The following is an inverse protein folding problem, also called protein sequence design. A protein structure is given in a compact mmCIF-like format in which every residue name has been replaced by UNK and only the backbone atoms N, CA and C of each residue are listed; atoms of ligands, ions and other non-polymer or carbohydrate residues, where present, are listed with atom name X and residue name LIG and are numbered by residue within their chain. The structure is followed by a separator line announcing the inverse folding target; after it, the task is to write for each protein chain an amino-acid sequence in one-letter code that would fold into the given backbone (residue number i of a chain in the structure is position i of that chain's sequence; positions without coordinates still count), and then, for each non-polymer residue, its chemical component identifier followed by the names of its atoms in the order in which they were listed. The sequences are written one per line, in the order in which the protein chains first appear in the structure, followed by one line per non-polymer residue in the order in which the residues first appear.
data_IF_688369842428
#
_entry.id   IF_688369842428
#
_cell.length_a   1.000
_cell.length_b   1.000
_cell.length_c   1.000
_cell.angle_alpha   90.00
_cell.angle_beta   90.00
_cell.angle_gamma   90.00
#
_symmetry.space_group_name_H-M   'P 1'
#
loop_
_entity.id
_entity.type
_entity.pdbx_description
1 polymer ?
#
# COMPACT_ATOMS: atom_id res chain seq x y z
N UNK A 1 -2.46 -12.93 -14.23
CA UNK A 1 -1.76 -11.78 -14.21
C UNK A 1 -1.58 -11.04 -12.89
N UNK A 2 -0.33 -10.91 -12.72
CA UNK A 2 0.07 -9.92 -11.24
C UNK A 2 0.90 -8.40 -11.28
N UNK A 3 0.56 -8.01 -10.29
CA UNK A 3 1.40 -6.61 -10.37
C UNK A 3 3.41 -7.04 -10.32
N UNK A 4 3.50 -6.17 -11.03
CA UNK A 4 5.25 -5.74 -11.30
C UNK A 4 5.78 -5.94 -9.60
N UNK A 5 5.34 -5.39 -8.29
CA UNK A 5 5.36 -5.24 -7.66
C UNK A 5 5.50 -6.81 -6.71
N UNK A 6 4.91 -7.82 -7.31
CA UNK A 6 4.23 -9.44 -6.75
C UNK A 6 5.26 -10.22 -6.99
N UNK A 7 6.63 -10.24 -7.78
CA UNK A 7 7.41 -10.58 -8.05
C UNK A 7 8.80 -10.15 -8.59
N UNK A 8 9.67 -10.58 -7.73
CA UNK A 8 11.14 -10.59 -7.97
C UNK A 8 11.53 -10.77 -9.24
N UNK A 9 12.58 -9.46 -9.83
CA UNK A 9 13.22 -9.73 -11.20
C UNK A 9 13.47 -11.16 -11.50
N UNK A 10 13.13 -11.43 -12.75
CA UNK A 10 13.87 -12.96 -13.77
C UNK A 10 15.53 -13.36 -13.28
N UNK A 11 16.19 -12.09 -13.05
CA UNK A 11 17.09 -12.47 -12.62
C UNK A 11 17.71 -13.16 -11.31
N UNK A 12 16.34 -13.43 -10.16
CA UNK A 12 16.47 -13.75 -8.97
C UNK A 12 15.45 -15.25 -9.08
N UNK A 13 16.07 -15.87 -9.68
CA UNK A 13 15.50 -17.10 -10.00
C UNK A 13 13.89 -17.37 -10.33
N UNK A 14 12.74 -16.28 -10.45
CA UNK A 14 11.75 -16.87 -11.00
C UNK A 14 11.52 -17.59 -12.15
N UNK A 15 12.22 -17.87 -13.13
CA UNK A 15 11.96 -18.54 -13.84
C UNK A 15 12.16 -20.11 -13.39
N UNK A 16 13.13 -20.35 -12.94
CA UNK A 16 13.64 -21.48 -12.05
C UNK A 16 12.79 -22.29 -11.40
N UNK A 17 11.65 -20.67 -10.73
CA UNK A 17 11.08 -21.33 -9.31
C UNK A 17 9.80 -21.80 -10.72
N UNK A 18 9.15 -21.09 -11.83
CA UNK A 18 8.25 -21.03 -12.36
C UNK A 18 8.47 -22.64 -12.87
N UNK A 19 9.62 -23.06 -13.57
CA UNK A 19 9.68 -24.47 -14.18
C UNK A 19 9.89 -25.36 -12.95
N UNK A 20 10.52 -25.11 -11.76
CA UNK A 20 10.28 -26.23 -11.17
C UNK A 20 8.99 -26.47 -10.32
N UNK A 21 7.59 -25.12 -10.60
CA UNK A 21 6.14 -25.22 -9.67
C UNK A 21 5.77 -25.79 -11.26
N UNK A 22 6.34 -26.33 -12.35
CA UNK A 22 5.35 -26.41 -13.28
C UNK A 22 5.88 -28.52 -13.18
N UNK A 23 6.94 -28.44 -13.58
CA UNK A 23 7.31 -29.93 -13.11
C UNK A 23 6.77 -30.86 -11.85
N UNK A 24 6.62 -29.69 -10.60
CA UNK A 24 5.85 -30.78 -9.60
C UNK A 24 3.96 -30.86 -9.75
N UNK A 25 3.62 -29.77 -10.48
CA UNK A 25 1.95 -29.70 -10.63
C UNK A 25 1.42 -29.89 -12.24
N UNK A 26 2.79 -30.65 -12.87
CA UNK A 26 2.42 -30.20 -14.08
C UNK A 26 1.31 -29.55 -15.17
N UNK A 27 1.34 -28.10 -14.27
CA UNK A 27 0.48 -27.03 -15.08
C UNK A 27 1.44 -26.15 -15.91
N UNK A 28 1.27 -25.93 -16.65
CA UNK A 28 2.34 -24.92 -17.66
C UNK A 28 1.39 -23.25 -16.99
N UNK A 29 2.67 -22.91 -16.59
CA UNK A 29 2.21 -21.14 -15.92
C UNK A 29 2.35 -19.96 -16.98
N UNK A 30 1.73 -19.48 -17.52
CA UNK A 30 2.14 -18.22 -17.95
C UNK A 30 1.81 -16.82 -17.31
N UNK A 31 2.91 -16.46 -16.86
CA UNK A 31 2.65 -14.85 -16.23
C UNK A 31 2.76 -13.71 -17.00
N UNK A 32 1.56 -12.90 -16.86
CA UNK A 32 1.38 -11.79 -17.31
C UNK A 32 1.68 -10.68 -16.46
N UNK A 33 2.35 -9.76 -16.43
CA UNK A 33 2.90 -8.68 -15.16
C UNK A 33 3.96 -7.83 -15.64
N UNK A 34 2.84 -6.79 -16.04
CA UNK A 34 2.21 -5.09 -16.23
C UNK A 34 3.26 -4.25 -14.88
N UNK A 35 3.94 -3.64 -15.80
CA UNK A 35 4.58 -2.79 -14.42
C UNK A 35 3.78 -2.02 -14.20
N UNK A 36 3.74 -2.03 -12.49
CA UNK A 36 3.63 -1.74 -11.37
C UNK A 36 2.82 -0.62 -11.72
N UNK A 37 3.09 0.59 -12.10
CA UNK A 37 2.13 1.86 -12.45
C UNK A 37 1.27 1.82 -13.49
N UNK A 38 1.71 0.67 -14.46
CA UNK A 38 0.23 0.24 -15.37
C UNK A 38 -0.75 -0.64 -15.16
N UNK A 39 -0.29 -1.51 -13.89
CA UNK A 39 -1.29 -2.66 -13.65
C UNK A 39 -2.84 -2.38 -13.62
N UNK A 40 -3.13 -1.93 -13.57
CA UNK A 40 -4.85 -1.76 -13.22
C UNK A 40 -5.18 -1.18 -14.76
N UNK A 41 -4.35 -0.39 -15.36
CA UNK A 41 -4.82 0.46 -16.59
C UNK A 41 -4.66 -0.92 -17.72
N UNK A 42 -4.13 -1.85 -17.77
CA UNK A 42 -3.60 -3.00 -18.50
C UNK A 42 -4.95 -4.03 -17.72
N UNK A 43 -4.95 -3.82 -16.92
CA UNK A 43 -5.82 -4.91 -16.22
C UNK A 43 -7.37 -4.39 -16.52
N UNK A 44 -7.34 -3.42 -16.37
CA UNK A 44 -9.10 -2.55 -17.13
C UNK A 44 -9.19 -3.04 -19.00
N UNK A 45 -8.30 -2.41 -19.54
CA UNK A 45 -8.00 -2.73 -20.89
C UNK A 45 -7.88 -4.12 -21.39
N UNK A 46 -7.53 -5.61 -20.49
CA UNK A 46 -7.88 -6.93 -20.40
C UNK A 46 -9.25 -7.20 -20.35
N UNK A 47 -9.86 -6.69 -19.42
CA UNK A 47 -11.15 -6.83 -18.81
C UNK A 47 -12.40 -6.39 -20.06
N UNK A 48 -12.24 -5.41 -20.95
CA UNK A 48 -13.13 -4.83 -22.00
C UNK A 48 -12.33 -5.34 -23.13
N UNK A 49 -11.45 -6.14 -23.41
CA UNK A 49 -11.22 -6.23 -24.43
C UNK A 49 -12.26 -8.27 -25.26
N UNK A 50 -12.81 -8.33 -24.20
CA UNK A 50 -13.61 -9.34 -24.22
C UNK A 50 -13.15 -10.94 -23.20
N UNK A 51 -13.94 -11.36 -22.80
CA UNK A 51 -14.04 -12.39 -22.01
C UNK A 51 -13.10 -13.72 -22.32
N UNK A 52 -13.16 -13.82 -23.68
CA UNK A 52 -11.85 -14.81 -24.08
C UNK A 52 -10.47 -14.31 -23.91
N UNK A 53 -9.76 -13.43 -23.68
CA UNK A 53 -8.89 -12.47 -23.55
C UNK A 53 -8.58 -12.68 -22.15
N UNK A 54 -9.64 -12.95 -20.98
CA UNK A 54 -9.22 -12.80 -19.74
C UNK A 54 -7.89 -13.47 -19.51
N UNK A 55 -7.42 -13.69 -18.35
CA UNK A 55 -6.24 -14.38 -17.67
C UNK A 55 -7.63 -15.43 -16.56
N UNK A 56 -6.52 -16.27 -16.19
CA UNK A 56 -7.66 -17.26 -15.12
C UNK A 56 -7.21 -16.96 -13.98
N UNK A 57 -6.81 -16.19 -13.65
CA UNK A 57 -5.64 -15.51 -12.55
C UNK A 57 -5.65 -14.15 -12.34
N UNK A 58 -6.22 -13.18 -11.40
CA UNK A 58 -5.97 -11.74 -11.03
C UNK A 58 -6.06 -11.88 -9.63
N UNK A 59 -4.80 -10.36 -9.28
CA UNK A 59 -4.38 -9.98 -7.80
C UNK A 59 -5.32 -8.91 -8.30
N UNK A 60 -6.08 -8.38 -6.76
CA UNK A 60 -6.94 -7.48 -7.14
C UNK A 60 -7.03 -6.41 -5.65
N UNK A 61 -7.05 -5.68 -5.72
CA UNK A 61 -7.44 -4.32 -4.72
C UNK A 61 -8.42 -4.07 -4.48
N UNK A 62 -9.18 -3.85 -3.01
CA UNK A 62 -10.53 -3.73 -2.61
C UNK A 62 -11.83 -2.96 -3.62
N UNK A 63 -11.24 -1.98 -3.95
CA UNK A 63 -12.11 -1.27 -4.66
C UNK A 63 -11.36 -1.81 -5.91
N UNK A 64 -11.29 -2.45 -7.27
CA UNK A 64 -11.37 -3.10 -7.91
C UNK A 64 -11.98 -4.83 -7.77
N UNK A 65 -11.54 -5.21 -6.68
CA UNK A 65 -12.40 -6.86 -6.31
C UNK A 65 -13.84 -6.58 -6.24
N UNK A 66 -14.23 -5.59 -5.38
CA UNK A 66 -15.53 -5.31 -5.33
C UNK A 66 -16.65 -4.89 -6.88
N UNK A 67 -15.81 -4.17 -7.71
CA UNK A 67 -16.38 -3.77 -8.63
C UNK A 67 -16.84 -4.78 -9.62
N UNK A 68 -15.25 -5.65 -9.93
CA UNK A 68 -15.66 -6.86 -10.89
C UNK A 68 -16.13 -8.00 -10.44
N UNK A 69 -16.35 -8.50 -8.89
CA UNK A 69 -17.07 -8.85 -8.62
C UNK A 69 -18.63 -8.63 -8.79
N UNK A 70 -18.97 -7.61 -8.38
CA UNK A 70 -20.14 -7.11 -9.08
C UNK A 70 -20.97 -6.85 -10.21
N UNK A 71 -20.15 -6.92 -11.26
CA UNK A 71 -20.20 -6.48 -12.37
C UNK A 71 -20.51 -8.43 -13.27
N UNK A 72 -20.15 -9.13 -12.02
CA UNK A 72 -19.95 -10.81 -12.13
C UNK A 72 -18.76 -11.07 -13.30
N UNK A 73 -17.57 -10.19 -13.16
CA UNK A 73 -16.75 -10.77 -13.90
C UNK A 73 -15.34 -12.01 -13.17
N UNK A 74 -16.04 -12.39 -12.14
CA UNK A 74 -15.27 -12.88 -10.63
C UNK A 74 -15.79 -14.52 -10.78
N UNK A 75 -15.10 -15.72 -10.61
CA UNK A 75 -15.58 -17.05 -10.00
C UNK A 75 -15.85 -16.65 -8.88
N UNK A 76 -17.27 -17.62 -8.21
CA UNK A 76 -17.50 -17.22 -7.31
C UNK A 76 -17.00 -18.92 -6.56
N UNK A 77 -16.09 -18.18 -5.19
CA UNK A 77 -15.15 -20.01 -4.85
C UNK A 77 -15.51 -20.04 -3.70
N UNK A 78 -16.87 -19.57 -3.20
CA UNK A 78 -18.05 -19.80 -1.93
C UNK A 78 -17.60 -21.90 -1.56
N UNK A 79 -18.05 -22.15 -2.35
CA UNK A 79 -17.97 -23.98 -2.13
C UNK A 79 -16.32 -24.76 -2.13
N UNK A 80 -15.85 -23.92 -2.73
CA UNK A 80 -14.58 -24.10 -3.27
C UNK A 80 -14.12 -24.53 -1.96
N UNK A 81 -13.88 -22.79 -1.15
CA UNK A 81 -13.36 -22.63 -0.04
C UNK A 81 -14.07 -23.19 1.19
N UNK A 82 -14.87 -23.64 1.20
CA UNK A 82 -15.91 -23.92 2.24
C UNK A 82 -15.00 -25.09 2.79
N UNK A 83 -14.90 -26.04 1.36
CA UNK A 83 -14.94 -27.21 1.74
C UNK A 83 -13.35 -27.42 0.98
N UNK A 84 -12.47 -26.75 1.75
CA UNK A 84 -10.69 -26.68 1.32
C UNK A 84 -10.04 -27.14 2.45
N UNK A 85 -9.16 -27.98 1.99
CA UNK A 85 -8.03 -28.00 3.24
C UNK A 85 -7.48 -26.80 3.57
N UNK A 86 -7.57 -25.64 3.21
CA UNK A 86 -7.25 -24.43 3.50
C UNK A 86 -7.45 -23.83 4.60
N UNK A 87 -9.12 -24.03 4.76
CA UNK A 87 -9.94 -23.54 5.51
C UNK A 87 -9.69 -24.82 7.08
N UNK A 88 -9.45 -25.77 7.18
CA UNK A 88 -9.43 -26.83 7.85
C UNK A 88 -7.68 -26.41 8.17
N UNK A 89 -6.56 -25.89 7.50
CA UNK A 89 -5.73 -26.12 8.00
C UNK A 89 -5.42 -24.94 9.32
N UNK A 90 -5.18 -24.94 10.58
CA UNK A 90 -4.66 -24.18 11.74
C UNK A 90 -4.00 -22.88 11.51
N UNK A 91 -3.09 -22.93 10.41
CA UNK A 91 -2.28 -21.69 10.02
C UNK A 91 -3.05 -20.73 9.60
N UNK A 92 -4.00 -20.70 8.85
CA UNK A 92 -4.75 -20.01 7.80
C UNK A 92 -5.79 -19.17 8.75
N UNK A 93 -5.75 -17.92 8.83
CA UNK A 93 -6.61 -17.03 9.50
C UNK A 93 -7.78 -16.94 8.43
N UNK A 94 -8.70 -17.35 8.92
CA UNK A 94 -9.82 -17.67 8.53
C UNK A 94 -11.14 -16.39 8.23
N UNK A 95 -10.63 -15.31 9.35
CA UNK A 95 -11.31 -14.05 9.15
C UNK A 95 -10.58 -13.24 8.22
N UNK A 96 -9.14 -13.42 8.32
CA UNK A 96 -8.93 -12.65 6.60
C UNK A 96 -9.46 -13.09 5.56
N UNK A 97 -9.73 -14.40 5.61
CA UNK A 97 -10.18 -14.84 3.73
C UNK A 97 -11.96 -14.22 4.00
N UNK A 98 -12.45 -14.88 4.91
CA UNK A 98 -13.98 -14.64 5.05
C UNK A 98 -14.43 -12.73 5.39
N UNK A 99 -13.14 -12.37 6.04
CA UNK A 99 -13.36 -10.24 5.67
C UNK A 99 -13.55 -10.12 4.32
N UNK A 100 -13.55 -10.78 3.38
CA UNK A 100 -13.47 -10.70 1.64
C UNK A 100 -14.95 -10.84 0.90
N UNK A 101 -15.36 -11.18 1.82
CA UNK A 101 -17.43 -11.70 1.72
C UNK A 101 -17.56 -10.61 0.93
N UNK A 102 -18.05 -10.38 -0.11
CA UNK A 102 -19.39 -9.63 -0.51
C UNK A 102 -20.74 -10.51 -0.60
N UNK A 103 -21.57 -9.98 0.25
CA UNK A 103 -22.90 -10.53 0.16
C UNK A 103 -23.17 -11.63 0.94
N UNK A 104 -22.11 -12.40 1.44
CA UNK A 104 -21.94 -13.99 2.01
C UNK A 104 -20.86 -14.58 0.98
N UNK A 105 -20.61 -14.23 -0.18
CA UNK A 105 -19.85 -15.00 -1.56
C UNK A 105 -18.94 -14.55 -0.92
N UNK A 106 -17.41 -15.10 -1.76
CA UNK A 106 -16.32 -15.35 -1.42
C UNK A 106 -16.00 -15.15 -3.38
N UNK A 107 -15.31 -13.85 -3.67
CA UNK A 107 -14.69 -14.00 -5.21
C UNK A 107 -13.36 -13.97 -5.57
N UNK A 108 -13.06 -13.62 -4.13
CA UNK A 108 -11.09 -13.86 -4.03
C UNK A 108 -10.68 -14.03 -2.60
N UNK A 109 -9.53 -14.94 -2.62
CA UNK A 109 -8.54 -15.17 -1.58
C UNK A 109 -7.33 -14.58 -1.05
N UNK A 110 -7.51 -13.87 -0.09
CA UNK A 110 -6.18 -13.58 0.60
C UNK A 110 -5.74 -14.28 1.97
N UNK A 111 -4.93 -14.78 1.67
CA UNK A 111 -4.45 -15.76 2.80
C UNK A 111 -3.47 -14.98 4.09
N UNK A 112 -3.57 -13.61 4.31
CA UNK A 112 -2.67 -12.78 4.96
C UNK A 112 -3.60 -11.56 5.45
N UNK A 113 -3.52 -11.03 6.20
CA UNK A 113 -3.99 -9.29 6.75
C UNK A 113 -3.07 -8.97 5.62
N UNK A 114 -3.33 -7.65 5.39
CA UNK A 114 -2.70 -6.62 4.35
C UNK A 114 -1.24 -5.61 5.76
N UNK A 115 -0.37 -5.39 4.67
CA UNK A 115 0.57 -4.49 5.24
C UNK A 115 0.09 -3.12 5.92
N UNK A 116 0.36 -2.18 7.07
CA UNK A 116 0.23 -0.76 6.88
C UNK A 116 1.36 0.11 6.78
N UNK A 117 1.00 1.65 6.59
CA UNK A 117 2.15 2.33 6.45
C UNK A 117 2.89 2.21 7.49
N UNK A 118 4.34 2.67 7.50
CA UNK A 118 5.16 3.47 7.95
C UNK A 118 5.92 4.94 8.12
N UNK A 119 5.93 5.52 8.20
CA UNK A 119 7.16 6.71 8.64
C UNK A 119 8.40 6.03 8.30
N UNK A 120 9.08 6.61 6.77
CA UNK A 120 10.46 6.59 7.02
C UNK A 120 10.90 7.70 7.23
N UNK A 121 11.80 7.74 7.79
CA UNK A 121 12.89 8.89 8.19
C UNK A 121 14.33 8.45 7.73
N UNK A 122 14.83 9.77 7.18
CA UNK A 122 16.27 9.74 7.20
C UNK A 122 17.09 9.67 8.38
N UNK A 123 18.07 9.02 8.91
CA UNK A 123 18.46 9.00 9.49
C UNK A 123 19.84 9.95 9.59
N UNK A 124 20.52 10.05 8.52
CA UNK A 124 21.59 11.28 8.27
C UNK A 124 20.71 12.23 8.55
N UNK A 125 19.60 12.99 8.18
CA UNK A 125 19.26 13.86 8.70
C UNK A 125 18.05 14.20 10.11
N UNK A 126 18.39 13.20 10.95
CA UNK A 126 17.96 13.47 12.17
C UNK A 126 19.22 13.50 12.99
N UNK A 127 20.62 13.22 12.66
CA UNK A 127 21.84 12.86 13.21
C UNK A 127 22.13 14.94 12.67
N UNK A 128 22.49 15.20 11.91
CA UNK A 128 22.90 16.52 11.23
C UNK A 128 21.80 17.22 11.67
N UNK A 129 20.51 17.27 12.13
CA UNK A 129 19.70 18.25 12.95
C UNK A 129 20.12 17.93 14.43
N UNK A 130 20.76 17.10 14.93
CA UNK A 130 20.51 16.28 16.36
C UNK A 130 19.09 16.25 17.30
N UNK A 131 18.82 15.65 16.04
CA UNK A 131 17.35 15.22 16.57
C UNK A 131 17.06 13.78 17.17
N UNK A 132 16.02 13.43 17.93
CA UNK A 132 15.36 12.02 17.83
C UNK A 132 14.42 11.24 16.90
N UNK A 133 14.12 10.21 16.82
CA UNK A 133 13.19 9.33 16.42
C UNK A 133 11.82 10.00 17.17
N UNK A 134 10.96 11.19 16.77
CA UNK A 134 9.83 11.55 17.14
C UNK A 134 8.43 10.41 17.97
N UNK A 135 8.05 10.81 18.64
CA UNK A 135 7.11 9.78 19.96
C UNK A 135 5.75 10.89 19.81
N UNK A 136 6.13 12.24 19.78
CA UNK A 136 4.82 12.95 19.52
C UNK A 136 4.71 13.95 18.65
N UNK A 137 3.31 14.24 18.30
CA UNK A 137 3.18 14.77 17.49
C UNK A 137 3.84 17.08 17.30
N UNK A 138 4.18 16.25 18.43
CA UNK A 138 5.12 18.03 18.62
C UNK A 138 6.56 18.20 18.36
N UNK A 139 7.12 16.83 18.57
CA UNK A 139 8.06 16.67 18.45
C UNK A 139 8.64 16.41 17.11
N UNK A 140 7.13 15.85 16.03
CA UNK A 140 7.31 15.33 14.63
C UNK A 140 7.41 16.83 14.09
N UNK A 141 6.71 17.67 14.53
CA UNK A 141 6.43 19.06 13.88
C UNK A 141 7.90 19.84 13.79
N UNK A 142 8.57 19.77 14.86
CA UNK A 142 10.36 20.07 15.05
C UNK A 142 10.72 19.25 14.40
N UNK A 143 10.92 18.22 14.06
CA UNK A 143 11.47 17.49 12.84
C UNK A 143 11.28 17.79 11.44
N UNK A 144 9.97 17.91 11.58
CA UNK A 144 9.40 19.38 9.98
C UNK A 144 9.80 20.27 9.79
N UNK A 145 9.92 21.19 10.90
CA UNK A 145 10.75 22.26 11.00
C UNK A 145 12.28 22.16 10.89
N UNK A 146 12.89 21.40 11.47
CA UNK A 146 14.59 21.44 11.19
C UNK A 146 14.81 21.19 9.87
N UNK A 147 13.85 20.06 9.29
CA UNK A 147 14.21 19.37 7.97
C UNK A 147 14.14 20.56 6.84
N UNK A 148 12.87 21.28 6.66
CA UNK A 148 12.46 22.54 6.23
C UNK A 148 13.56 23.73 6.38
N UNK A 149 13.88 24.16 7.45
CA UNK A 149 14.49 25.39 7.40
C UNK A 149 15.82 25.23 8.07
N UNK A 150 16.28 23.82 8.35
CA UNK A 150 17.59 23.97 8.36
C UNK A 150 18.43 23.53 7.32
N UNK A 151 19.66 22.69 7.38
CA UNK A 151 20.31 21.98 6.43
C UNK A 151 20.33 20.82 7.07
N UNK A 152 19.36 20.06 6.81
CA UNK A 152 19.70 18.45 7.17
C UNK A 152 20.29 17.35 6.42
N UNK A 153 20.53 17.71 5.02
CA UNK A 153 21.60 16.96 4.17
C UNK A 153 22.71 17.44 4.03
N UNK A 154 23.30 18.71 4.83
CA UNK A 154 24.62 18.99 5.07
C UNK A 154 25.26 19.37 4.02
N UNK A 155 24.63 20.32 3.26
CA UNK A 155 25.10 20.82 2.04
C UNK A 155 26.07 22.38 2.55
N UNK A 156 25.26 22.64 3.77
CA UNK A 156 25.76 23.96 4.12
C UNK A 156 24.67 25.05 3.43
N UNK A 157 23.39 24.75 3.18
CA UNK A 157 22.59 25.74 2.78
C UNK A 157 21.00 25.47 3.35
N UNK A 158 20.56 26.89 4.17
CA UNK A 158 19.55 26.03 4.88
C UNK A 158 18.16 26.45 3.93
N UNK A 159 16.75 25.55 4.36
CA UNK A 159 15.67 26.06 3.89
C UNK A 159 16.15 25.53 2.33
N UNK A 160 16.51 24.94 1.84
CA UNK A 160 16.47 24.15 0.45
C UNK A 160 16.24 22.93 0.60
N UNK A 161 15.60 22.02 1.56
CA UNK A 161 14.77 20.78 1.52
C UNK A 161 13.30 21.09 2.09
N UNK A 162 12.79 20.15 1.87
CA UNK A 162 11.65 19.63 2.46
C UNK A 162 11.18 18.73 3.72
N UNK A 163 10.24 18.98 4.67
CA UNK A 163 10.05 17.84 5.72
C UNK A 163 9.28 16.65 5.27
N UNK A 164 8.50 16.82 4.63
CA UNK A 164 7.70 15.25 3.85
C UNK A 164 6.80 16.02 2.73
N UNK A 165 6.65 14.42 1.88
CA UNK A 165 5.83 14.73 1.16
C UNK A 165 4.96 13.36 1.16
N UNK A 166 3.52 14.02 0.24
CA UNK A 166 2.50 12.71 0.09
C UNK A 166 2.38 12.62 -1.36
N UNK A 167 1.37 11.81 -2.03
CA UNK A 167 1.03 11.59 -2.51
C UNK A 167 -0.68 12.61 -2.89
N UNK A 168 -0.72 12.92 -3.90
CA UNK A 168 -2.00 14.24 -4.12
C UNK A 168 -3.29 13.49 -3.75
N UNK A 169 -4.31 14.64 -3.54
CA UNK A 169 -6.02 14.20 -3.94
C UNK A 169 -6.17 13.55 -5.26
N UNK A 170 -5.47 13.13 -5.45
CA UNK A 170 -5.05 12.95 -7.50
C UNK A 170 -4.99 11.30 -7.58
N UNK A 171 -5.91 10.74 -7.67
CA UNK A 171 -5.48 8.72 -7.96
C UNK A 171 -5.82 7.80 -6.99
N UNK A 172 -5.51 7.07 -6.50
CA UNK A 172 -5.68 5.89 -5.73
C UNK A 172 -4.81 6.20 -4.41
N UNK A 173 -4.45 6.49 -4.42
CA UNK A 173 -3.56 7.22 -3.56
C UNK A 173 -3.47 8.31 -2.52
N UNK A 174 -4.79 9.07 -1.93
CA UNK A 174 -4.86 10.30 -1.61
C UNK A 174 -3.74 10.40 -0.05
N UNK A 175 -4.05 11.44 0.32
CA UNK A 175 -3.25 11.41 1.34
C UNK A 175 -3.31 10.56 2.70
N UNK A 176 -4.54 10.95 2.62
CA UNK A 176 -5.42 9.97 3.95
C UNK A 176 -5.16 8.75 3.88
N UNK A 177 -4.88 7.79 2.48
CA UNK A 177 -4.43 6.40 2.54
C UNK A 177 -3.18 6.54 2.33
N UNK A 178 -2.42 7.63 2.86
CA UNK A 178 -0.72 7.32 2.61
C UNK A 178 -0.52 7.85 4.04
N UNK A 179 -1.43 7.75 4.86
CA UNK A 179 -1.41 8.10 6.68
C UNK A 179 -0.83 8.90 6.72
N UNK A 180 -0.54 10.16 6.60
CA UNK A 180 0.21 11.22 7.12
C UNK A 180 -0.37 11.58 8.67
N UNK A 181 0.43 11.84 9.81
CA UNK A 181 0.01 11.95 10.65
C UNK A 181 -0.91 12.82 11.34
N UNK A 182 -1.24 13.84 10.43
CA UNK A 182 -2.08 15.03 10.71
C UNK A 182 -3.41 14.43 10.73
N UNK A 183 -3.77 12.87 10.37
CA UNK A 183 -5.06 12.57 10.01
C UNK A 183 -5.56 11.43 11.27
N UNK A 184 -4.32 10.66 11.69
CA UNK A 184 -3.76 9.86 12.78
C UNK A 184 -3.99 9.77 13.78
N UNK A 185 -4.23 10.94 14.58
CA UNK A 185 -4.20 12.41 15.89
C UNK A 185 -5.62 11.79 16.63
N UNK A 186 -6.70 11.85 16.11
CA UNK A 186 -7.90 11.54 16.21
C UNK A 186 -9.10 11.28 15.32
N UNK A 187 -8.64 11.51 13.39
CA UNK A 187 -9.46 11.71 12.52
C UNK A 187 -9.36 9.75 11.76
N UNK A 188 -10.56 9.81 11.35
CA UNK A 188 -10.80 8.44 10.75
C UNK A 188 -11.28 8.63 9.45
N UNK A 189 -10.30 8.81 8.48
CA UNK A 189 -10.18 9.18 6.94
C UNK A 189 -11.15 8.05 6.08
N UNK A 190 -12.00 7.29 6.67
CA UNK A 190 -13.02 6.45 6.34
C UNK A 190 -13.92 5.97 6.62
N UNK A 191 -14.69 5.08 6.41
CA UNK A 191 -16.10 4.35 7.36
C UNK A 191 -15.63 3.55 8.62
N UNK A 192 -16.33 3.55 9.90
CA UNK A 192 -15.70 3.11 10.94
C UNK A 192 -17.06 2.29 11.07
N UNK A 193 -17.54 1.41 12.07
CA UNK A 193 -17.76 0.96 13.30
C UNK A 193 -17.70 1.27 14.52
N UNK A 194 -18.37 2.13 15.30
CA UNK A 194 -18.20 2.77 16.31
C UNK A 194 -18.57 1.73 17.32
N UNK A 195 -18.40 1.95 18.74
CA UNK A 195 -18.69 1.12 19.72
C UNK A 195 -19.72 0.55 20.32
N UNK A 196 -21.03 1.53 19.77
CA UNK A 196 -22.33 1.22 19.68
C UNK A 196 -22.99 0.30 18.04
N UNK A 197 -21.56 -0.01 17.58
CA UNK A 197 -22.02 -0.89 16.66
C UNK A 197 -22.45 -0.39 15.18
N UNK A 198 -22.56 0.78 15.07
CA UNK A 198 -23.03 2.06 13.81
C UNK A 198 -21.99 2.06 12.86
N UNK A 199 -22.42 1.89 11.75
CA UNK A 199 -21.00 2.41 10.68
C UNK A 199 -21.24 4.13 10.89
N UNK A 200 -20.44 4.95 10.83
CA UNK A 200 -20.05 5.97 11.08
C UNK A 200 -19.12 6.26 9.74
N UNK A 201 -19.41 7.95 9.26
CA UNK A 201 -18.67 8.36 8.22
C UNK A 201 -17.48 9.39 9.11
N UNK A 202 -16.28 9.01 8.97
CA UNK A 202 -15.26 9.77 9.54
C UNK A 202 -15.12 10.97 8.76
N UNK A 203 -15.13 11.09 7.54
CA UNK A 203 -15.09 12.64 6.97
C UNK A 203 -16.01 13.53 7.01
N UNK A 204 -17.26 13.09 7.66
CA UNK A 204 -18.06 14.46 8.50
C UNK A 204 -17.88 14.83 9.70
N UNK A 205 -16.89 14.30 10.73
CA UNK A 205 -16.41 13.96 11.97
C UNK A 205 -16.17 15.92 12.42
N UNK A 206 -15.94 16.05 13.37
CA UNK A 206 -15.59 17.14 13.80
C UNK A 206 -13.70 16.85 13.80
N UNK A 207 -13.62 15.91 14.00
CA UNK A 207 -11.91 15.32 14.16
C UNK A 207 -10.92 15.17 12.51
N UNK A 208 -12.09 15.12 11.71
CA UNK A 208 -11.37 15.26 10.75
C UNK A 208 -11.23 17.35 10.18
N UNK A 209 -12.14 18.11 10.54
CA UNK A 209 -12.32 19.12 10.43
C UNK A 209 -10.29 19.66 10.83
N UNK A 210 -10.48 19.03 11.91
CA UNK A 210 -9.07 19.83 12.92
C UNK A 210 -8.08 18.93 12.38
N UNK A 211 -8.15 17.43 11.78
CA UNK A 211 -6.80 16.72 10.79
C UNK A 211 -6.83 17.84 9.39
N UNK A 212 -7.73 18.24 9.15
CA UNK A 212 -7.01 19.56 7.84
C UNK A 212 -6.87 20.12 8.15
N UNK A 213 -7.16 21.18 9.04
CA UNK A 213 -6.72 22.27 9.80
C UNK A 213 -5.11 21.90 10.05
N UNK A 214 -4.57 20.74 10.75
CA UNK A 214 -3.50 20.76 11.19
C UNK A 214 -2.41 20.66 9.51
N UNK A 215 -3.14 19.68 8.71
CA UNK A 215 -2.44 19.89 7.54
C UNK A 215 -1.79 20.90 6.76
N UNK A 216 -3.36 21.98 7.33
CA UNK A 216 -3.11 23.10 5.79
C UNK A 216 -1.92 24.29 7.11
N UNK A 217 -1.94 23.84 8.42
CA UNK A 217 -0.21 24.71 9.04
C UNK A 217 0.08 23.98 8.71
N UNK A 218 0.83 22.80 8.31
CA UNK A 218 1.94 22.47 7.56
C UNK A 218 2.31 22.99 6.79
N UNK A 219 1.49 22.77 5.74
CA UNK A 219 1.44 22.90 4.49
C UNK A 219 1.74 24.55 4.19
N UNK A 220 1.20 25.67 4.93
CA UNK A 220 1.33 26.39 5.05
C UNK A 220 2.94 27.21 5.47
N UNK A 221 3.32 26.35 6.72
CA UNK A 221 4.55 26.72 6.76
C UNK A 221 5.48 26.17 6.16
N UNK A 222 5.20 25.51 4.73
CA UNK A 222 6.66 24.76 4.39
C UNK A 222 6.85 23.24 4.40
N UNK A 223 6.53 22.84 5.30
CA UNK A 223 6.82 21.25 6.04
C UNK A 223 6.31 20.73 5.12
N UNK A 224 5.16 20.51 4.41
CA UNK A 224 4.83 19.42 3.58
C UNK A 224 4.85 20.46 2.09
N UNK A 225 5.42 19.17 0.96
CA UNK A 225 5.74 19.43 -0.25
C UNK A 225 4.65 20.17 -1.16
N UNK A 226 4.98 21.37 -1.53
CA UNK A 226 3.69 22.26 -2.42
C UNK A 226 2.85 21.83 -3.04
N UNK A 227 3.72 20.23 -4.23
CA UNK A 227 3.06 19.56 -5.19
C UNK A 227 2.50 18.10 -4.84
N UNK A 228 2.05 18.21 -3.03
CA UNK A 228 1.42 17.14 -2.52
C UNK A 228 0.01 17.31 -3.41
N UNK A 229 -0.36 18.10 -3.52
CA UNK A 229 -1.91 18.26 -3.87
C UNK A 229 -1.82 17.48 -5.50
N UNK A 230 -0.78 17.57 -6.30
CA UNK A 230 -0.69 16.66 -7.42
C UNK A 230 -0.27 15.67 -7.45
N UNK A 231 1.45 15.25 -6.79
CA UNK A 231 1.86 14.27 -7.09
C UNK A 231 1.05 13.23 -6.80
N UNK A 232 1.33 12.13 -7.71
CA UNK A 232 1.89 10.97 -7.84
C UNK A 232 2.08 10.08 -6.89
N UNK A 233 1.43 8.55 -6.43
CA UNK A 233 2.71 8.63 -5.66
C UNK A 233 4.17 7.87 -6.10
N UNK A 234 4.31 7.83 -7.48
CA UNK A 234 5.71 7.19 -8.20
C UNK A 234 6.25 8.74 -7.93
N UNK A 235 5.79 10.04 -8.07
CA UNK A 235 6.75 11.77 -7.71
C UNK A 235 6.80 11.11 -6.53
N UNK A 236 6.43 10.98 -5.33
CA UNK A 236 6.80 10.77 -4.10
C UNK A 236 7.94 9.97 -3.93
N UNK A 237 7.82 8.65 -4.34
CA UNK A 237 8.73 7.74 -4.61
C UNK A 237 10.67 8.62 -5.15
N UNK A 238 10.31 8.99 -6.28
CA UNK A 238 11.53 9.45 -6.89
C UNK A 238 11.81 10.53 -6.30
N UNK A 239 11.30 11.58 -5.86
CA UNK A 239 11.49 12.54 -5.20
C UNK A 239 12.39 12.44 -3.73
N UNK A 240 11.32 11.03 -2.89
CA UNK A 240 12.26 10.79 -2.11
C UNK A 240 13.44 10.12 -1.85
N UNK A 241 13.60 9.70 -3.25
CA UNK A 241 15.23 8.85 -3.48
C UNK A 241 15.86 9.10 -4.12
N UNK A 242 15.31 10.79 -4.43
CA UNK A 242 16.17 11.96 -5.15
C UNK A 242 16.39 12.98 -3.92
N UNK A 243 15.93 12.33 -3.09
CA UNK A 243 16.93 13.10 -1.46
C UNK A 243 16.10 14.69 -1.20
N UNK A 244 15.09 14.89 -2.06
CA UNK A 244 14.38 16.29 -1.85
C UNK A 244 13.63 16.32 -0.70
N UNK A 245 13.37 15.42 0.15
CA UNK A 245 12.56 15.19 1.75
C UNK A 245 12.83 14.59 2.54
N UNK A 246 13.23 14.55 3.78
CA UNK A 246 13.29 13.91 5.08
C UNK A 246 12.38 12.73 5.70
N UNK A 247 10.99 12.87 5.17
CA UNK A 247 10.21 12.10 6.20
C UNK A 247 9.06 11.17 4.98
N UNK A 248 8.88 10.24 4.78
CA UNK A 248 7.46 9.70 3.74
C UNK A 248 7.04 8.47 4.99
N UNK A 249 5.68 8.58 4.87
CA UNK A 249 4.86 7.46 5.20
C UNK A 249 4.57 6.75 3.72
N UNK A 250 4.99 5.61 3.67
CA UNK A 250 4.73 4.76 3.02
C UNK A 250 4.92 3.29 3.29
N UNK A 251 4.15 2.41 2.27
CA UNK A 251 4.11 0.67 2.64
C UNK A 251 4.88 0.14 3.15
N UNK A 252 4.67 -0.31 4.75
CA UNK A 252 6.23 -1.22 5.05
C UNK A 252 6.25 -2.52 4.55
N UNK A 253 7.46 -2.83 5.08
CA UNK A 253 8.64 -4.26 4.27
C UNK A 253 9.49 -3.92 2.84
N UNK A 254 9.09 -4.43 2.22
CA UNK A 254 10.22 -4.44 0.69
C UNK A 254 9.87 -2.71 0.05
N UNK A 255 9.06 -2.12 0.52
CA UNK A 255 9.19 -0.38 0.37
C UNK A 255 10.12 0.18 0.97
N UNK A 256 10.15 -0.29 2.23
CA UNK A 256 11.60 0.28 2.80
C UNK A 256 12.76 0.29 2.28
N UNK A 257 13.34 -1.20 1.90
CA UNK A 257 14.46 -1.60 1.49
C UNK A 257 14.79 -0.78 -0.46
N UNK A 258 13.60 -0.25 -0.63
CA UNK A 258 13.72 -0.40 -2.04
C UNK A 258 13.67 1.55 -2.09
N UNK A 259 13.19 1.88 -1.38
CA UNK A 259 13.73 3.26 -1.07
C UNK A 259 15.12 3.67 -0.76
N UNK A 260 15.43 2.58 0.52
CA UNK A 260 16.71 2.71 0.78
C UNK A 260 17.87 2.58 -0.09
N UNK A 261 18.01 1.41 -1.07
CA UNK A 261 18.75 0.88 -2.43
C UNK A 261 18.32 2.25 -2.99
N UNK A 262 17.23 3.20 -3.44
CA UNK A 262 17.24 3.80 -4.26
C UNK A 262 17.96 4.94 -3.72
N UNK A 263 17.87 5.60 -2.58
CA UNK A 263 19.00 6.89 -2.30
C UNK A 263 20.12 6.32 -2.27
N UNK A 264 20.61 5.15 -2.18
CA UNK A 264 22.18 4.91 -2.37
C UNK A 264 22.01 4.91 -3.81
N UNK A 265 21.73 4.45 -4.66
CA UNK A 265 21.95 4.44 -6.11
C UNK A 265 22.01 5.86 -6.77
N UNK A 266 21.33 6.99 -5.84
CA UNK A 266 21.77 8.42 -6.20
C UNK A 266 22.88 8.87 -5.50
N UNK A 267 23.11 8.02 -4.80
CA UNK A 267 24.73 8.37 -4.26
C UNK A 267 24.05 9.28 -2.73
N UNK A 268 23.69 8.89 -2.06
CA UNK A 268 22.72 9.26 -0.95
C UNK A 268 23.05 8.38 0.04
N UNK A 269 22.78 8.77 1.84
CA UNK A 269 22.76 7.72 2.47
C UNK A 269 21.83 6.68 2.24
N UNK A 270 21.50 5.62 2.92
CA UNK A 270 20.46 4.83 2.48
C UNK A 270 19.71 4.50 3.74
N UNK A 271 20.52 5.17 4.70
CA UNK A 271 19.96 4.06 6.14
C UNK A 271 18.68 5.17 6.74
N UNK A 272 17.28 4.34 6.83
CA UNK A 272 15.75 4.71 7.02
C UNK A 272 16.05 4.11 8.63
N UNK A 273 15.17 5.25 9.31
CA UNK A 273 14.29 5.09 10.72
C UNK A 273 13.20 4.85 10.71
N UNK A 274 12.64 4.00 11.30
CA UNK A 274 10.84 3.92 11.17
C UNK A 274 10.37 4.50 12.75
N UNK A 275 10.00 6.09 12.37
CA UNK A 275 8.95 6.70 13.19
C UNK A 275 7.93 5.84 13.93
N UNK A 276 7.86 5.55 15.18
CA UNK A 276 6.46 4.82 15.94
C UNK A 276 5.45 5.49 15.85
N UNK A 277 4.35 5.16 15.78
CA UNK A 277 2.66 6.02 15.79
C UNK A 277 3.01 6.89 16.69
N UNK A 278 2.78 7.91 16.78
CA UNK A 278 2.38 9.29 17.57
C UNK A 278 1.74 8.71 18.41
N UNK A 279 2.53 9.08 19.80
CA UNK A 279 1.72 8.22 21.31
C UNK A 279 0.42 8.67 21.50
N UNK A 280 0.08 10.16 21.18
CA UNK A 280 -1.39 10.87 21.52
C UNK A 280 -2.49 10.05 20.75
N UNK A 281 -2.64 9.48 20.13
CA UNK A 281 -3.42 8.84 18.94
C UNK A 281 -2.67 8.02 18.28
N UNK A 282 -1.92 7.16 18.61
CA UNK A 282 -1.27 5.71 17.32
C UNK A 282 -2.27 5.01 16.93
N UNK A 283 -2.91 5.12 15.67
CA UNK A 283 -3.51 3.86 15.25
C UNK A 283 -3.13 3.66 13.93
N UNK A 284 -3.17 2.21 14.02
CA UNK A 284 -2.29 1.49 12.51
C UNK A 284 -3.29 1.23 11.83
N UNK A 285 -3.60 1.97 10.61
CA UNK A 285 -4.88 1.29 9.53
C UNK A 285 -4.27 0.05 9.34
N UNK A 286 -4.89 -1.03 9.08
CA UNK A 286 -4.54 -2.68 8.57
C UNK A 286 -5.17 -2.67 7.38
N UNK A 287 -4.64 -2.68 6.19
CA UNK A 287 -5.07 -2.62 4.62
C UNK A 287 -5.58 -3.96 4.62
N UNK A 288 -6.58 -4.33 3.76
CA UNK A 288 -6.79 -5.43 3.29
C UNK A 288 -5.99 -6.04 1.90
N UNK A 289 -5.39 -6.96 2.53
CA UNK A 289 -4.51 -7.52 1.47
C UNK A 289 -5.04 -7.41 -0.15
N UNK A 290 -4.50 -7.55 -0.98
CA UNK A 290 -4.81 -7.84 -2.68
C UNK A 290 -5.48 -8.93 -2.30
N UNK A 291 -6.93 -9.54 -3.34
CA UNK A 291 -6.96 -10.63 -3.24
C UNK A 291 -6.33 -11.49 -4.72
N UNK A 292 -6.40 -12.79 -4.54
CA UNK A 292 -6.13 -13.54 -5.85
C UNK A 292 -7.39 -13.96 -6.17
N UNK A 293 -8.17 -13.75 -7.51
CA UNK A 293 -9.31 -13.76 -7.74
C UNK A 293 -9.26 -14.50 -9.11
N UNK A 294 -10.02 -15.71 -9.24
CA UNK A 294 -10.52 -16.38 -10.43
C UNK A 294 -11.29 -16.05 -11.42
N UNK A 295 -11.19 -15.30 -12.58
CA UNK A 295 -11.99 -15.05 -13.30
C UNK A 295 -12.62 -15.65 -13.94
N UNK A 296 -14.77 -15.25 -14.28
CA UNK A 296 -15.55 -16.21 -14.53
C UNK A 296 -15.25 -17.14 -16.60
N UNK A 297 -14.42 -16.30 -16.74
CA UNK A 297 -14.07 -16.97 -18.34
C UNK A 297 -13.53 -18.68 -17.87
N UNK A 298 -12.49 -18.09 -16.52
CA UNK A 298 -12.00 -19.61 -16.64
C UNK A 298 -12.67 -21.02 -17.24
N UNK A 299 -11.61 -22.06 -17.58
CA UNK A 299 -12.42 -22.86 -17.91
C UNK A 299 -12.85 -23.99 -17.01
N UNK A 300 -11.44 -24.37 -15.85
CA UNK A 300 -11.74 -24.90 -14.77
C UNK A 300 -11.48 -24.59 -13.72
N UNK A 301 -12.13 -23.55 -12.82
CA UNK A 301 -11.90 -22.81 -12.08
C UNK A 301 -11.92 -23.34 -10.77
N UNK A 302 -12.80 -24.42 -10.33
CA UNK A 302 -12.37 -25.76 -9.49
C UNK A 302 -10.77 -26.18 -9.12
N UNK A 303 -10.85 -26.25 -10.87
CA UNK A 303 -9.26 -26.80 -10.45
C UNK A 303 -8.22 -25.82 -10.25
N UNK A 304 -8.20 -24.75 -10.79
CA UNK A 304 -7.11 -23.56 -10.41
C UNK A 304 -7.17 -23.47 -8.71
N UNK A 305 -8.70 -23.03 -8.04
CA UNK A 305 -8.86 -23.26 -6.73
C UNK A 305 -7.60 -24.20 -6.24
N UNK A 306 -8.09 -25.63 -6.35
CA UNK A 306 -7.31 -26.75 -5.66
C UNK A 306 -5.46 -26.60 -6.19
N UNK A 307 -5.40 -26.42 -7.09
CA UNK A 307 -4.05 -26.90 -7.57
C UNK A 307 -3.08 -25.38 -7.73
N UNK A 308 -3.46 -24.15 -7.44
CA UNK A 308 -2.62 -23.01 -7.38
C UNK A 308 -3.10 -22.19 -6.26
N UNK A 309 -4.17 -22.05 -5.62
CA UNK A 309 -4.42 -21.22 -4.61
C UNK A 309 -4.54 -22.33 -3.05
N UNK A 310 -5.03 -23.35 -3.25
CA UNK A 310 -4.94 -24.20 -1.94
C UNK A 310 -3.80 -24.79 -1.71
#
# INVERSE_FOLDING_TARGET
MVDGTFNTKLADGQEEWINKWEEMTGIELEVIQPDHNAYYDVLGQTFASGSENWPDVVILGSSYYSGYAGEGALWDMTDAWNNSELKKNPNTDVSVVEGNMLDGHLYGLALSGGGGCMTFVRKQWLDNCGLDIPTTYEEYLEMLDAFTNGDPDGDGINGNTIGVSAAGFVGNEAPYTNYLPEFYQDAYPSFYQGEDGVWKDGFTEDSMKEAIKRLQDAYNKGYIDKESLTNATSNCRTKFTEGEFGAFTYWAGGWADTMSEGLEANGLDGELVFMPPIAEVGKYWQRCAPVYAITSSCKNPEGVFKYFLE
#
